data_IF_058596416935
#
_entry.id   IF_058596416935
#
_cell.length_a   1.000
_cell.length_b   1.000
_cell.length_c   1.000
_cell.angle_alpha   90.00
_cell.angle_beta   90.00
_cell.angle_gamma   90.00
#
_symmetry.space_group_name_H-M   'P 1'
#
loop_
_entity.id
_entity.type
_entity.pdbx_description
1 polymer ?
#
# COMPACT_ATOMS: atom_id res chain seq x y z
N UNK A 1 4.81 -25.35 -56.24
CA UNK A 1 4.73 -25.96 -55.85
C UNK A 1 4.68 -26.35 -54.29
N UNK A 2 4.89 -24.82 -53.28
CA UNK A 2 4.36 -24.89 -52.35
C UNK A 2 3.26 -24.85 -52.30
N UNK A 3 2.78 -24.22 -52.65
CA UNK A 3 1.21 -23.83 -52.24
C UNK A 3 0.67 -25.27 -53.09
N UNK A 4 0.91 -25.54 -53.79
CA UNK A 4 0.30 -27.18 -54.43
C UNK A 4 0.21 -28.28 -53.58
N UNK A 5 1.97 -28.22 -52.96
CA UNK A 5 1.87 -29.14 -51.48
C UNK A 5 0.69 -28.88 -50.06
N UNK A 6 0.61 -27.64 -49.93
CA UNK A 6 -0.61 -27.45 -48.94
C UNK A 6 -1.96 -28.15 -49.32
N UNK A 7 -2.11 -27.76 -50.66
CA UNK A 7 -3.10 -28.15 -51.35
C UNK A 7 -3.27 -29.56 -51.40
N UNK A 8 -2.57 -30.54 -51.65
CA UNK A 8 -3.02 -31.65 -51.76
C UNK A 8 -2.45 -32.35 -50.34
N UNK A 9 -2.04 -31.71 -49.68
CA UNK A 9 -2.44 -32.16 -47.92
C UNK A 9 -3.00 -31.33 -47.43
N UNK A 10 -4.22 -31.64 -47.08
CA UNK A 10 -5.21 -30.83 -46.78
C UNK A 10 -4.57 -30.40 -44.62
N UNK A 11 -4.41 -31.81 -44.79
CA UNK A 11 -4.18 -32.62 -43.63
C UNK A 11 -3.35 -32.08 -42.57
N UNK A 12 -2.16 -32.01 -43.65
CA UNK A 12 -0.71 -30.71 -42.90
C UNK A 12 -1.15 -29.57 -42.65
N UNK A 13 -1.97 -29.23 -43.82
CA UNK A 13 -1.95 -27.56 -43.57
C UNK A 13 -2.85 -27.40 -42.08
N UNK A 14 -3.97 -28.38 -42.05
CA UNK A 14 -4.85 -28.34 -41.05
C UNK A 14 -4.10 -28.43 -39.32
N UNK A 15 -2.96 -29.17 -39.68
CA UNK A 15 -2.10 -29.68 -38.58
C UNK A 15 -1.15 -28.27 -38.21
N UNK A 16 -0.62 -28.02 -39.11
CA UNK A 16 -0.05 -26.49 -39.27
C UNK A 16 -0.81 -25.51 -38.78
N UNK A 17 -1.52 -25.37 -38.75
CA UNK A 17 -2.86 -24.27 -38.27
C UNK A 17 -2.91 -24.49 -36.93
N UNK A 18 -3.17 -25.50 -36.28
CA UNK A 18 -3.91 -25.77 -35.37
C UNK A 18 -2.57 -25.94 -34.52
N UNK A 19 -1.69 -26.06 -34.39
CA UNK A 19 -0.22 -25.99 -33.79
C UNK A 19 0.35 -24.30 -33.69
N UNK A 20 -0.26 -23.74 -34.87
CA UNK A 20 0.30 -21.78 -34.62
C UNK A 20 -1.12 -21.59 -33.89
N UNK A 21 -2.25 -21.76 -33.95
CA UNK A 21 -3.07 -21.50 -33.07
C UNK A 21 -2.76 -21.79 -31.61
N UNK A 22 -2.52 -23.39 -31.45
CA UNK A 22 -2.18 -23.61 -29.89
C UNK A 22 -0.79 -22.97 -29.35
N UNK A 23 -0.20 -22.76 -29.77
CA UNK A 23 1.68 -21.79 -29.71
C UNK A 23 0.47 -20.11 -29.44
N UNK A 24 -0.06 -20.09 -30.25
CA UNK A 24 -0.35 -18.28 -29.98
C UNK A 24 -1.26 -18.30 -28.92
N UNK A 25 -2.35 -19.51 -28.32
CA UNK A 25 -2.71 -19.36 -26.96
C UNK A 25 -1.85 -19.72 -25.61
N UNK A 26 -0.87 -20.71 -26.29
CA UNK A 26 -0.33 -20.80 -24.99
C UNK A 26 0.95 -19.23 -24.47
N UNK A 27 1.22 -18.80 -26.07
CA UNK A 27 2.07 -17.35 -25.70
C UNK A 27 1.19 -16.36 -24.84
N UNK A 28 -0.23 -16.27 -25.04
CA UNK A 28 -0.87 -15.46 -24.57
C UNK A 28 -1.27 -15.47 -22.56
N UNK A 29 -1.57 -17.01 -22.53
CA UNK A 29 -1.73 -17.01 -21.39
C UNK A 29 -0.16 -16.96 -20.41
N UNK A 30 1.13 -17.26 -21.22
CA UNK A 30 2.63 -16.96 -20.23
C UNK A 30 3.12 -15.72 -20.37
N UNK A 31 2.02 -15.04 -20.90
CA UNK A 31 2.64 -13.07 -21.07
C UNK A 31 1.94 -12.74 -19.90
N UNK A 32 3.15 -12.33 -18.82
CA UNK A 32 2.66 -11.93 -18.14
C UNK A 32 1.73 -10.58 -17.95
N UNK A 33 0.77 -10.68 -17.51
CA UNK A 33 0.18 -9.44 -17.82
C UNK A 33 0.06 -8.36 -16.87
N UNK A 34 0.80 -9.04 -15.62
CA UNK A 34 1.08 -7.99 -14.58
C UNK A 34 2.44 -7.48 -14.77
N UNK A 35 2.64 -7.07 -15.58
CA UNK A 35 3.69 -6.80 -15.71
C UNK A 35 4.17 -5.89 -14.83
N UNK A 36 3.77 -5.02 -14.68
CA UNK A 36 4.29 -4.04 -13.45
C UNK A 36 4.31 -4.27 -12.34
N UNK A 37 5.01 -4.66 -11.47
CA UNK A 37 4.88 -5.09 -10.18
C UNK A 37 4.28 -4.27 -9.53
N UNK A 38 3.30 -4.21 -8.92
CA UNK A 38 2.91 -3.78 -8.02
C UNK A 38 3.73 -3.05 -6.65
N UNK A 39 4.80 -2.25 -7.53
CA UNK A 39 5.55 -1.69 -6.49
C UNK A 39 4.60 -0.19 -5.95
N UNK A 40 4.06 -1.11 -4.73
CA UNK A 40 3.16 0.29 -3.67
C UNK A 40 3.93 0.58 -2.81
N UNK A 41 4.27 1.97 -2.26
CA UNK A 41 5.12 1.89 -1.73
C UNK A 41 4.37 1.51 -0.01
N UNK A 42 5.13 0.79 1.00
CA UNK A 42 4.41 0.74 2.44
C UNK A 42 3.59 1.94 3.04
N UNK A 43 2.59 2.27 3.51
CA UNK A 43 1.55 3.15 3.92
C UNK A 43 1.50 2.71 5.62
N UNK A 44 1.95 3.76 6.55
CA UNK A 44 1.75 3.63 7.72
C UNK A 44 0.75 4.46 8.56
N UNK A 45 -0.88 3.91 8.91
CA UNK A 45 -1.79 4.95 9.07
C UNK A 45 -1.67 5.10 10.77
N UNK A 46 -1.67 5.71 11.50
CA UNK A 46 -1.76 6.23 12.44
C UNK A 46 -2.85 7.30 12.94
N UNK A 47 -3.74 6.40 13.90
CA UNK A 47 -4.75 6.87 14.02
C UNK A 47 -5.03 7.12 15.45
N UNK A 48 -5.89 8.26 15.97
CA UNK A 48 -5.87 8.91 17.56
C UNK A 48 -7.24 9.52 17.71
N UNK A 49 -7.44 9.37 18.71
CA UNK A 49 -9.07 10.00 18.75
C UNK A 49 -8.81 10.89 20.35
N UNK A 50 -9.41 12.04 20.35
CA UNK A 50 -9.69 13.11 21.80
C UNK A 50 -11.40 13.42 21.53
N UNK A 51 -11.85 12.59 22.33
CA UNK A 51 -13.34 13.02 21.96
C UNK A 51 -13.98 14.28 22.38
N UNK A 52 -14.84 15.35 21.45
CA UNK A 52 -15.04 16.48 22.59
C UNK A 52 -14.31 17.15 21.70
N UNK A 53 -12.76 17.45 21.05
CA UNK A 53 -12.08 18.58 20.56
C UNK A 53 -12.40 18.88 19.13
N UNK A 54 -12.14 19.94 18.85
CA UNK A 54 -12.14 20.36 17.87
C UNK A 54 -11.21 20.08 16.90
N UNK A 55 -11.43 20.31 15.64
CA UNK A 55 -10.00 19.90 14.92
C UNK A 55 -8.72 21.03 15.35
N UNK A 56 -9.34 21.82 15.54
CA UNK A 56 -8.05 22.75 15.86
C UNK A 56 -7.31 22.45 17.37
N UNK A 57 -7.86 21.84 17.89
CA UNK A 57 -7.86 21.50 19.29
C UNK A 57 -6.77 20.19 18.86
N UNK A 58 -7.06 19.40 18.34
CA UNK A 58 -6.87 17.89 18.19
C UNK A 58 -5.46 18.17 17.10
N UNK A 59 -5.27 19.09 16.59
CA UNK A 59 -4.08 19.77 15.31
C UNK A 59 -2.94 19.94 16.27
N UNK A 60 -3.23 20.68 17.74
CA UNK A 60 -2.47 21.29 18.25
C UNK A 60 -2.17 20.09 20.01
N UNK A 61 -2.86 19.93 20.07
CA UNK A 61 -2.73 18.25 21.32
C UNK A 61 -2.52 16.56 21.15
N UNK A 62 -3.09 16.64 19.33
CA UNK A 62 -2.16 15.72 18.95
C UNK A 62 -1.46 15.20 18.02
N UNK A 63 -1.89 15.95 16.98
CA UNK A 63 -1.66 15.77 15.59
C UNK A 63 0.10 16.58 15.82
N UNK A 64 0.14 17.76 16.51
CA UNK A 64 1.65 18.45 16.32
C UNK A 64 2.74 17.40 17.01
N UNK A 65 2.27 16.57 18.68
CA UNK A 65 3.54 15.98 19.26
C UNK A 65 3.73 14.45 18.18
N UNK A 66 2.46 14.16 17.59
CA UNK A 66 2.68 12.65 16.73
C UNK A 66 3.37 13.35 15.60
N UNK A 67 3.30 14.20 14.88
CA UNK A 67 3.48 14.87 14.22
C UNK A 67 5.40 14.72 14.29
N UNK A 68 5.83 15.53 15.29
CA UNK A 68 7.35 16.22 15.41
C UNK A 68 7.72 14.44 15.87
N UNK A 69 7.29 13.77 16.58
CA UNK A 69 8.07 12.32 16.97
C UNK A 69 8.11 11.52 15.87
N UNK A 70 7.22 11.57 14.94
CA UNK A 70 7.17 10.48 13.36
C UNK A 70 8.16 11.61 12.17
N UNK A 71 8.56 12.63 12.64
CA UNK A 71 9.15 13.07 11.30
C UNK A 71 10.48 12.87 11.36
N UNK A 72 11.32 12.80 10.55
CA UNK A 72 12.54 12.03 10.63
C UNK A 72 11.97 10.19 10.64
N UNK A 73 11.09 9.56 10.11
CA UNK A 73 11.32 8.08 10.48
C UNK A 73 12.30 8.13 9.40
N UNK A 74 13.08 6.88 9.53
CA UNK A 74 13.84 6.27 8.27
C UNK A 74 13.13 5.84 7.51
N UNK A 75 13.23 6.14 6.07
CA UNK A 75 11.99 5.82 5.13
C UNK A 75 11.28 6.57 4.68
N UNK A 76 10.60 7.49 5.33
CA UNK A 76 9.65 8.16 5.17
C UNK A 76 10.01 9.31 4.22
N UNK A 77 8.86 9.34 2.80
CA UNK A 77 8.90 10.10 1.95
C UNK A 77 8.02 11.11 2.46
N UNK A 78 6.95 11.05 2.73
CA UNK A 78 6.09 12.21 3.32
C UNK A 78 5.17 11.89 4.21
N UNK A 79 4.49 12.79 4.47
CA UNK A 79 3.60 12.22 5.80
C UNK A 79 2.37 13.14 5.65
N UNK A 80 1.10 13.00 5.58
CA UNK A 80 -0.06 13.77 5.79
C UNK A 80 -0.87 13.39 6.89
N UNK A 81 -1.36 14.22 7.44
CA UNK A 81 -2.29 14.24 8.98
C UNK A 81 -3.34 15.50 8.29
N UNK A 82 -4.46 14.56 9.50
CA UNK A 82 -5.95 15.39 9.07
C UNK A 82 -6.63 15.05 10.75
N UNK A 83 -7.14 16.41 11.02
CA UNK A 83 -7.99 16.03 12.63
C UNK A 83 -9.19 16.40 11.94
N UNK A 84 -10.57 15.90 12.24
CA UNK A 84 -11.70 16.15 12.18
C UNK A 84 -12.34 17.21 13.47
N UNK A 85 -13.58 17.47 13.33
CA UNK A 85 -14.33 18.33 14.77
C UNK A 85 -14.75 17.36 15.34
N UNK A 86 -15.10 16.36 14.98
CA UNK A 86 -15.55 14.84 16.00
C UNK A 86 -14.21 14.39 17.07
N UNK A 87 -13.04 15.03 16.98
CA UNK A 87 -11.49 14.50 17.81
C UNK A 87 -11.13 13.60 17.26
N UNK A 88 -11.29 13.60 16.08
CA UNK A 88 -10.41 12.39 15.68
C UNK A 88 -9.01 12.95 14.29
N UNK A 89 -8.06 12.14 14.64
CA UNK A 89 -6.97 12.19 14.28
C UNK A 89 -6.43 11.62 12.73
N UNK A 90 -5.87 11.42 11.76
CA UNK A 90 -4.89 10.42 11.36
C UNK A 90 -3.59 10.91 10.65
N UNK A 91 -3.14 9.89 10.54
CA UNK A 91 -1.69 10.44 10.10
C UNK A 91 -1.22 9.45 9.19
N UNK A 92 -0.91 9.16 7.80
CA UNK A 92 -0.81 8.64 6.98
C UNK A 92 0.93 9.10 7.01
N UNK A 93 1.78 8.13 6.65
CA UNK A 93 3.28 7.83 6.49
C UNK A 93 3.35 7.43 5.09
N UNK A 94 3.81 7.62 4.06
CA UNK A 94 4.41 6.79 2.69
C UNK A 94 5.77 6.86 3.11
N UNK A 95 5.79 5.62 2.93
CA UNK A 95 7.70 5.36 2.89
C UNK A 95 8.03 4.51 1.26
N UNK A 96 9.31 4.75 1.46
CA UNK A 96 10.00 4.52 0.67
C UNK A 96 10.31 2.91 0.00
N UNK A 97 9.83 3.02 -1.54
CA UNK A 97 9.47 1.03 -1.63
C UNK A 97 10.03 0.06 -1.24
N UNK A 98 11.51 0.66 -0.97
CA UNK A 98 12.65 -0.32 -0.58
C UNK A 98 12.33 -0.68 0.92
N UNK A 99 11.72 0.36 1.36
CA UNK A 99 11.58 0.01 3.08
C UNK A 99 10.73 -0.94 3.43
N UNK A 100 11.02 -2.03 4.22
CA UNK A 100 10.34 -2.73 4.82
C UNK A 100 9.28 -2.48 5.53
N UNK A 101 7.82 -2.87 5.11
CA UNK A 101 6.70 -2.34 5.66
C UNK A 101 6.61 -2.94 7.50
N UNK A 102 6.98 -3.95 7.68
CA UNK A 102 7.31 -4.28 8.85
C UNK A 102 8.05 -3.71 9.50
N UNK A 103 9.01 -3.08 9.40
CA UNK A 103 9.67 -2.27 10.13
C UNK A 103 9.18 -0.96 10.32
N UNK A 104 8.74 -0.59 9.17
CA UNK A 104 8.34 0.49 9.32
C UNK A 104 7.44 0.83 10.29
N UNK A 105 6.22 -0.65 10.03
CA UNK A 105 5.18 0.01 11.74
C UNK A 105 5.65 0.16 12.58
N UNK A 106 6.59 -1.25 12.32
CA UNK A 106 7.24 -1.14 14.20
C UNK A 106 8.19 0.29 14.58
N UNK A 107 9.00 0.92 13.59
CA UNK A 107 9.39 2.19 13.80
C UNK A 107 8.37 3.55 14.38
N UNK A 108 7.55 3.32 13.64
CA UNK A 108 6.23 4.11 14.12
C UNK A 108 5.30 3.96 14.82
N UNK A 109 5.37 3.10 15.30
CA UNK A 109 4.88 2.54 16.73
C UNK A 109 5.75 3.17 17.90
N UNK A 110 7.04 3.10 18.00
CA UNK A 110 7.50 3.10 18.64
C UNK A 110 7.94 4.55 18.96
N UNK A 111 7.48 5.54 17.96
CA UNK A 111 7.44 6.89 17.68
C UNK A 111 6.57 7.71 18.60
N UNK A 112 5.46 6.47 17.79
CA UNK A 112 3.97 6.99 18.55
C UNK A 112 3.93 7.14 20.21
N UNK A 113 4.79 5.68 20.68
CA UNK A 113 5.25 5.49 22.17
C UNK A 113 5.82 6.37 23.12
N UNK A 114 7.11 7.65 22.19
CA UNK A 114 7.98 8.59 22.67
C UNK A 114 6.53 9.54 22.77
N UNK A 115 5.43 9.53 21.83
CA UNK A 115 4.61 10.83 22.02
C UNK A 115 3.59 10.83 22.97
N UNK A 116 3.72 9.92 23.07
CA UNK A 116 2.21 9.47 24.08
C UNK A 116 2.61 10.36 25.22
N UNK A 117 3.56 10.61 25.63
CA UNK A 117 3.97 11.39 27.33
C UNK A 117 3.79 12.73 27.01
N UNK A 118 3.46 13.54 25.62
CA UNK A 118 3.57 14.74 25.62
C UNK A 118 1.45 14.65 25.08
N UNK A 119 0.91 13.28 25.15
CA UNK A 119 -0.25 13.87 24.76
C UNK A 119 -1.89 13.50 25.80
N UNK A 120 -2.61 14.57 25.21
CA UNK A 120 -3.82 14.12 26.25
C UNK A 120 -3.99 12.94 27.01
N UNK A 121 -4.35 13.06 28.57
CA UNK A 121 -4.66 11.80 28.87
C UNK A 121 -5.96 11.09 28.08
N UNK A 122 -6.89 11.32 27.69
CA UNK A 122 -8.10 11.02 27.12
C UNK A 122 -7.47 10.14 25.64
N UNK A 123 -6.56 11.00 25.03
CA UNK A 123 -6.33 10.47 24.18
C UNK A 123 -5.15 8.54 24.00
N UNK A 124 -4.66 9.11 24.92
CA UNK A 124 -3.63 7.85 25.42
C UNK A 124 -4.67 6.92 26.04
N UNK A 125 -5.93 6.89 26.60
CA UNK A 125 -6.61 5.60 27.25
C UNK A 125 -8.01 5.68 25.78
N UNK A 126 -7.86 6.07 24.94
CA UNK A 126 -8.22 5.71 24.18
C UNK A 126 -7.78 5.06 23.43
N UNK A 127 -6.49 5.09 22.54
CA UNK A 127 -5.56 4.35 22.48
C UNK A 127 -5.54 4.63 21.09
N UNK A 128 -4.13 4.69 20.62
CA UNK A 128 -3.33 5.19 19.13
C UNK A 128 -3.07 4.12 18.32
N UNK A 129 -3.96 3.71 17.55
CA UNK A 129 -4.14 2.55 16.46
C UNK A 129 -2.99 2.56 15.57
N UNK A 130 -2.11 1.84 14.82
CA UNK A 130 -1.12 2.48 13.92
C UNK A 130 -1.49 0.87 13.35
N UNK A 131 -1.57 1.13 11.89
CA UNK A 131 -2.01 -0.06 10.85
C UNK A 131 -0.86 -0.05 9.89
N UNK A 132 -0.50 -0.99 9.18
CA UNK A 132 0.27 -0.85 8.17
C UNK A 132 -1.47 -1.28 7.23
N UNK A 133 -0.79 -0.24 6.20
CA UNK A 133 -1.43 -0.37 5.03
C UNK A 133 -1.41 -1.17 3.64
N UNK A 134 -0.78 -2.51 3.18
CA UNK A 134 -0.18 -2.55 2.09
C UNK A 134 -1.06 -2.81 1.16
N UNK A 135 -1.47 -2.59 0.41
CA UNK A 135 -2.26 -2.77 -0.29
C UNK A 135 -2.40 -4.09 -1.14
N UNK A 136 -2.23 -4.61 -0.69
CA UNK A 136 -2.74 -5.82 -1.43
C UNK A 136 -3.89 -6.05 -1.02
N UNK A 137 -4.95 -6.27 -0.41
CA UNK A 137 -5.39 -6.73 -0.24
C UNK A 137 -6.10 -7.14 -0.25
N UNK A 138 -6.63 -7.49 -0.93
CA UNK A 138 -6.82 -7.87 -1.95
C UNK A 138 -7.21 -8.58 -1.78
N UNK A 139 -7.03 -9.20 -1.44
CA UNK A 139 -7.53 -10.10 -1.45
C UNK A 139 -8.17 -10.90 -1.22
N UNK A 140 -8.25 -11.09 -0.75
CA UNK A 140 -8.89 -11.65 -0.55
C UNK A 140 -9.02 -11.72 -0.65
#
# INVERSE_FOLDING_TARGET
MKSDFFIDRPVFSTVLSVIIVIVGVIGLALLPIDQYPKIVPPVVKVSASYPGASAQTVTQAVATPIEQELNGTPGMLYMESSSTNSGGFTATITFDIDTDADLAAVEVQNRVKLAESRLPAEVVQNGISVERSEERRVGK
#
